data_IF_163173572707
#
_entry.id   IF_163173572707
#
_cell.length_a   1.000
_cell.length_b   1.000
_cell.length_c   1.000
_cell.angle_alpha   90.00
_cell.angle_beta   90.00
_cell.angle_gamma   90.00
#
_symmetry.space_group_name_H-M   'P 1'
#
loop_
_entity.id
_entity.type
_entity.pdbx_description
1 polymer ?
#
# COMPACT_ATOMS: atom_id res chain seq x y z
N UNK A 1 -30.93 7.84 -17.52
CA UNK A 1 -29.46 8.15 -16.85
C UNK A 1 -28.75 8.21 -16.09
N UNK A 2 -28.74 6.45 -15.56
CA UNK A 2 -28.14 5.74 -14.40
C UNK A 2 -26.81 5.21 -14.43
N UNK A 3 -26.35 4.81 -15.94
CA UNK A 3 -25.57 3.79 -16.08
C UNK A 3 -23.99 4.19 -15.16
N UNK A 4 -23.27 5.30 -14.74
CA UNK A 4 -22.63 5.58 -14.13
C UNK A 4 -22.99 5.03 -12.77
N UNK A 5 -23.62 5.18 -12.08
CA UNK A 5 -24.00 5.01 -11.01
C UNK A 5 -24.34 3.39 -10.59
N UNK A 6 -24.72 2.93 -12.08
CA UNK A 6 -25.03 1.05 -12.16
C UNK A 6 -23.74 0.56 -12.18
N UNK A 7 -22.53 1.50 -13.04
CA UNK A 7 -20.89 0.65 -12.75
C UNK A 7 -20.52 0.58 -11.78
N UNK A 8 -20.51 1.87 -10.82
CA UNK A 8 -19.83 1.78 -9.78
C UNK A 8 -20.82 0.95 -8.23
N UNK A 9 -21.93 0.87 -8.69
CA UNK A 9 -22.55 0.11 -7.88
C UNK A 9 -22.10 -1.71 -8.16
N UNK A 10 -21.69 -1.85 -9.35
CA UNK A 10 -21.40 -3.15 -9.39
C UNK A 10 -19.81 -3.11 -9.47
N UNK A 11 -18.96 -2.36 -9.30
CA UNK A 11 -17.94 -2.52 -8.83
C UNK A 11 -17.33 -2.45 -7.16
N UNK A 12 -18.62 -2.02 -6.88
CA UNK A 12 -18.44 -2.01 -5.18
C UNK A 12 -18.97 -3.68 -4.73
N UNK A 13 -19.63 -4.10 -5.59
CA UNK A 13 -20.27 -5.95 -5.31
C UNK A 13 -19.04 -6.44 -5.55
N UNK A 14 -18.16 -5.78 -6.49
CA UNK A 14 -17.05 -7.07 -6.79
C UNK A 14 -15.81 -7.18 -6.11
N UNK A 15 -15.73 -5.52 -5.45
CA UNK A 15 -14.94 -5.23 -3.99
C UNK A 15 -15.07 -5.98 -3.05
N UNK A 16 -16.62 -6.14 -2.63
CA UNK A 16 -17.33 -6.63 -1.37
C UNK A 16 -16.71 -8.44 -1.91
N UNK A 17 -17.04 -8.62 -2.74
CA UNK A 17 -17.01 -10.24 -3.07
C UNK A 17 -15.49 -10.39 -2.82
N UNK A 18 -14.70 -9.97 -3.79
CA UNK A 18 -13.22 -10.35 -3.07
C UNK A 18 -12.85 -10.69 -1.61
N UNK A 19 -13.18 -8.93 -1.11
CA UNK A 19 -13.06 -9.00 0.54
C UNK A 19 -13.52 -9.88 1.52
N UNK A 20 -14.70 -10.70 1.13
CA UNK A 20 -15.08 -12.08 1.84
C UNK A 20 -14.95 -13.18 1.01
N UNK A 21 -14.29 -13.20 0.17
CA UNK A 21 -13.80 -14.71 -0.33
C UNK A 21 -12.54 -14.64 0.05
N UNK A 22 -11.60 -13.75 -0.51
CA UNK A 22 -10.00 -14.28 0.12
C UNK A 22 -9.86 -13.05 1.52
N UNK A 23 -9.62 -14.04 2.54
CA UNK A 23 -9.52 -13.47 3.95
C UNK A 23 -8.36 -12.50 3.90
N UNK A 24 -7.56 -12.71 3.24
CA UNK A 24 -5.90 -12.01 3.09
C UNK A 24 -6.25 -11.39 2.19
N UNK A 25 -7.45 -10.04 1.53
CA UNK A 25 -7.37 -9.55 0.10
C UNK A 25 -7.10 -8.08 0.55
N UNK A 26 -6.62 -7.70 1.67
CA UNK A 26 -5.56 -6.20 2.10
C UNK A 26 -4.02 -6.71 1.74
N UNK A 27 -3.75 -8.17 2.06
CA UNK A 27 -2.34 -8.73 1.93
C UNK A 27 -2.48 -8.93 0.55
N UNK A 28 -3.49 -9.30 -0.38
CA UNK A 28 -2.75 -9.37 -1.45
C UNK A 28 -3.06 -7.96 -2.39
N UNK A 29 -3.63 -7.26 -2.16
CA UNK A 29 -3.93 -5.83 -2.49
C UNK A 29 -2.50 -5.11 -2.65
N UNK A 30 -1.98 -5.10 -1.22
CA UNK A 30 -0.50 -4.27 -0.93
C UNK A 30 0.32 -5.26 -2.21
N UNK A 31 0.97 -6.21 -2.11
CA UNK A 31 1.35 -7.35 -2.88
C UNK A 31 1.22 -6.59 -4.24
N UNK A 32 -0.18 -6.67 -4.80
CA UNK A 32 -0.38 -6.18 -5.94
C UNK A 32 0.45 -4.49 -6.56
N UNK A 33 -0.14 -3.99 -5.57
CA UNK A 33 0.54 -2.20 -5.59
C UNK A 33 2.20 -2.59 -5.93
N UNK A 34 2.41 -3.36 -5.02
CA UNK A 34 4.07 -2.88 -5.06
C UNK A 34 3.92 -3.58 -6.64
N UNK A 35 3.59 -4.49 -6.78
CA UNK A 35 4.38 -5.34 -7.83
C UNK A 35 3.88 -4.60 -9.24
N UNK A 36 2.69 -3.70 -8.93
CA UNK A 36 2.34 -2.54 -10.13
C UNK A 36 3.33 -1.61 -10.09
N UNK A 37 3.53 -1.37 -8.60
CA UNK A 37 4.46 -0.04 -9.32
C UNK A 37 6.12 -0.15 -9.38
N UNK A 38 6.62 -1.32 -8.74
CA UNK A 38 7.96 -1.91 -9.03
C UNK A 38 7.99 -2.39 -10.43
N UNK A 39 7.15 -3.08 -10.95
CA UNK A 39 7.48 -3.59 -12.51
C UNK A 39 7.49 -2.36 -13.54
N UNK A 40 8.27 -2.98 -14.81
CA UNK A 40 8.58 -2.11 -15.70
C UNK A 40 7.58 -2.27 -16.65
N UNK A 41 6.74 -1.81 -17.13
CA UNK A 41 5.63 -1.16 -18.29
C UNK A 41 6.52 -1.52 -19.68
N UNK A 42 5.84 -2.62 -20.34
CA UNK A 42 6.73 -2.63 -21.52
C UNK A 42 5.94 -1.46 -22.71
N UNK A 43 5.19 -0.51 -22.29
CA UNK A 43 4.91 0.28 -23.44
C UNK A 43 5.88 1.46 -23.18
N UNK A 44 6.08 1.79 -21.81
CA UNK A 44 7.10 2.73 -21.30
C UNK A 44 8.35 2.16 -21.04
N UNK A 45 8.97 1.00 -20.98
CA UNK A 45 10.14 0.70 -20.69
C UNK A 45 10.66 1.15 -18.76
N UNK A 46 9.96 1.10 -18.61
CA UNK A 46 10.25 2.83 -16.71
C UNK A 46 8.74 1.99 -15.85
N UNK A 47 8.99 2.10 -14.72
CA UNK A 47 8.31 0.93 -13.61
C UNK A 47 7.36 2.89 -13.61
N UNK A 48 6.15 2.47 -12.93
CA UNK A 48 5.01 3.45 -13.15
C UNK A 48 5.59 4.68 -11.86
N UNK A 49 6.16 3.80 -10.94
CA UNK A 49 6.87 4.91 -9.85
C UNK A 49 7.69 5.48 -10.48
N UNK A 50 9.17 5.55 -11.40
CA UNK A 50 9.62 6.56 -11.64
C UNK A 50 9.40 7.29 -12.75
N UNK A 51 8.10 7.11 -12.85
CA UNK A 51 7.35 8.17 -14.14
C UNK A 51 6.75 9.28 -13.17
N UNK A 52 6.38 8.47 -11.96
CA UNK A 52 5.72 9.70 -10.92
C UNK A 52 6.61 10.32 -10.15
N UNK A 53 7.87 10.36 -9.98
CA UNK A 53 8.95 10.79 -8.86
C UNK A 53 9.95 11.02 -9.70
N UNK A 54 10.36 10.46 -10.90
CA UNK A 54 11.64 10.49 -11.46
C UNK A 54 12.49 10.20 -11.31
N UNK A 55 12.66 9.33 -10.25
CA UNK A 55 13.91 8.03 -9.78
C UNK A 55 13.52 6.69 -9.89
N UNK A 56 14.40 6.21 -9.46
CA UNK A 56 14.10 4.57 -9.59
C UNK A 56 13.72 3.95 -8.26
N UNK A 57 12.60 3.24 -8.36
CA UNK A 57 12.38 2.84 -6.65
C UNK A 57 13.37 1.95 -5.96
N UNK A 58 13.69 2.60 -4.66
CA UNK A 58 14.10 2.18 -4.15
C UNK A 58 13.18 2.46 -2.52
N UNK A 59 12.70 1.32 -2.31
CA UNK A 59 11.16 0.89 -1.76
C UNK A 59 11.27 2.56 -0.72
N UNK A 60 9.72 3.34 -1.70
CA UNK A 60 9.49 4.27 -0.59
C UNK A 60 9.27 4.11 0.45
N UNK A 61 9.60 5.33 1.41
CA UNK A 61 9.56 5.19 3.00
C UNK A 61 7.79 5.03 3.09
N UNK A 62 6.86 5.64 1.94
CA UNK A 62 5.62 5.47 1.61
C UNK A 62 4.85 3.92 1.42
N UNK A 63 5.85 3.33 0.86
CA UNK A 63 4.81 2.05 0.83
C UNK A 63 6.09 0.89 1.82
N UNK A 64 7.01 1.27 2.38
CA UNK A 64 8.07 0.83 2.96
C UNK A 64 6.46 0.57 4.60
N UNK A 65 6.26 1.62 4.80
CA UNK A 65 5.76 2.35 5.99
C UNK A 65 4.10 1.24 5.94
N UNK A 66 3.34 1.18 4.88
CA UNK A 66 2.20 0.21 4.98
C UNK A 66 2.67 -1.17 4.74
N UNK A 67 3.62 -1.48 4.06
CA UNK A 67 4.23 -3.01 4.20
C UNK A 67 4.83 -3.29 5.90
N UNK A 68 5.47 -2.46 6.28
CA UNK A 68 6.41 -3.00 7.56
C UNK A 68 4.19 -2.93 8.44
N UNK A 69 3.66 -1.81 8.12
CA UNK A 69 2.68 -2.32 9.07
C UNK A 69 1.48 -3.62 8.52
N UNK A 70 1.58 -4.01 7.62
CA UNK A 70 1.35 -5.03 7.23
C UNK A 70 1.61 -6.60 7.72
N UNK A 71 2.92 -6.25 7.36
CA UNK A 71 4.35 -7.47 7.67
C UNK A 71 4.19 -7.52 9.52
N UNK A 72 3.52 -6.49 10.43
CA UNK A 72 3.77 -6.47 11.77
C UNK A 72 2.08 -6.30 11.81
N UNK A 73 1.01 -6.49 11.53
CA UNK A 73 -0.17 -6.92 11.62
C UNK A 73 -0.46 -8.06 11.61
N UNK A 74 0.26 -8.95 10.68
CA UNK A 74 0.62 -10.13 10.39
C UNK A 74 0.84 -10.93 11.57
N UNK A 75 1.50 -10.57 12.15
CA UNK A 75 3.15 -11.16 13.40
C UNK A 75 2.43 -11.14 14.39
N UNK A 76 2.23 -9.55 14.66
CA UNK A 76 2.16 -8.96 16.29
C UNK A 76 0.51 -8.94 16.61
N UNK A 77 0.16 -9.14 17.66
CA UNK A 77 -1.13 -9.24 19.19
C UNK A 77 -0.99 -7.68 18.48
N UNK A 78 -2.29 -7.15 18.58
CA UNK A 78 -2.84 -5.75 18.29
C UNK A 78 -1.91 -5.07 19.12
N UNK A 79 -2.30 -5.01 20.51
CA UNK A 79 -1.55 -4.29 21.42
C UNK A 79 0.26 -4.27 21.52
N UNK A 80 0.58 -4.69 20.75
CA UNK A 80 1.97 -4.89 20.36
C UNK A 80 2.39 -4.42 19.18
N UNK A 81 1.12 -4.08 18.31
CA UNK A 81 1.18 -3.37 16.71
C UNK A 81 0.87 -1.97 16.84
N UNK A 82 0.14 -1.62 18.23
CA UNK A 82 -0.07 -0.21 18.88
C UNK A 82 1.51 0.61 19.29
N UNK A 83 1.89 -0.16 19.68
CA UNK A 83 2.96 0.20 20.32
C UNK A 83 4.25 0.64 19.57
N UNK A 84 4.76 -0.40 18.56
CA UNK A 84 5.51 -0.32 17.14
C UNK A 84 5.09 0.83 16.70
N UNK A 85 4.02 1.11 15.93
CA UNK A 85 2.89 1.57 15.59
C UNK A 85 3.90 3.60 15.77
N UNK A 86 3.98 3.69 16.77
CA UNK A 86 4.02 4.63 17.89
C UNK A 86 5.27 4.94 18.16
N UNK A 87 6.27 3.55 18.10
CA UNK A 87 8.04 4.17 18.23
C UNK A 87 8.23 4.19 17.09
N UNK A 88 7.37 4.17 16.00
CA UNK A 88 8.17 4.07 14.23
C UNK A 88 7.68 5.41 13.75
N UNK A 89 6.69 6.05 14.67
CA UNK A 89 6.28 7.58 14.23
C UNK A 89 7.23 8.27 15.08
N UNK A 90 7.77 8.57 16.20
CA UNK A 90 8.36 8.88 16.85
C UNK A 90 9.97 8.80 16.10
N UNK A 91 10.45 7.93 15.74
CA UNK A 91 11.68 7.73 15.22
C UNK A 91 11.40 8.40 13.52
N UNK A 92 10.60 8.61 12.73
CA UNK A 92 10.25 9.55 11.79
C UNK A 92 10.18 10.90 11.93
N UNK A 93 9.83 11.16 13.02
CA UNK A 93 9.68 12.73 13.56
C UNK A 93 11.37 12.93 13.80
N UNK A 94 11.71 12.54 14.90
CA UNK A 94 13.49 12.52 14.72
C UNK A 94 14.21 12.90 13.71
N UNK A 95 14.04 11.51 12.62
CA UNK A 95 14.47 11.87 11.28
C UNK A 95 14.38 12.91 10.43
N UNK A 96 12.55 13.52 10.27
CA UNK A 96 12.47 14.91 10.46
C UNK A 96 13.22 16.25 10.58
N UNK A 97 13.17 15.91 11.94
CA UNK A 97 13.54 16.91 13.03
C UNK A 97 15.13 17.16 12.73
N UNK A 98 15.96 16.21 12.55
CA UNK A 98 17.58 16.16 12.53
C UNK A 98 17.73 15.91 10.76
N UNK A 99 17.24 16.75 9.65
CA UNK A 99 17.32 16.47 8.24
C UNK A 99 16.69 18.66 7.97
N UNK A 100 16.63 19.14 9.02
CA UNK A 100 16.52 20.25 8.92
C UNK A 100 17.82 20.72 9.53
#
# INVERSE_FOLDING_TARGET
MNGAVEATIKNIKIIQKMVVTYKDWHDMLLLALHGYYTSIHTSTGATPYSLVYGMEVVLPIEVEIPSLRVLTKTILEEAEWIQVCYDQLNLIEEKRLTTL
#
